data_IF_711522648580
#
_entry.id   IF_711522648580
#
_cell.length_a   1.000
_cell.length_b   1.000
_cell.length_c   1.000
_cell.angle_alpha   90.00
_cell.angle_beta   90.00
_cell.angle_gamma   90.00
#
_symmetry.space_group_name_H-M   'P 1'
#
loop_
_entity.id
_entity.type
_entity.pdbx_description
1 polymer ?
#
# COMPACT_ATOMS: atom_id res chain seq x y z
N UNK A 1 -26.88 -9.13 -25.53
CA UNK A 1 -25.74 -9.59 -25.36
C UNK A 1 -24.94 -8.85 -23.84
N UNK A 2 -25.00 -9.47 -23.15
CA UNK A 2 -24.31 -9.12 -21.58
C UNK A 2 -22.80 -9.34 -21.68
N UNK A 3 -22.34 -7.84 -21.74
CA UNK A 3 -20.99 -8.06 -21.35
C UNK A 3 -20.63 -7.41 -19.81
N UNK A 4 -20.93 -8.43 -18.83
CA UNK A 4 -20.43 -8.26 -17.51
C UNK A 4 -18.96 -8.74 -17.26
N UNK A 5 -18.00 -7.54 -17.91
CA UNK A 5 -16.59 -7.77 -17.33
C UNK A 5 -16.59 -8.26 -16.21
N UNK A 6 -15.67 -8.86 -15.22
CA UNK A 6 -15.68 -8.52 -13.56
C UNK A 6 -15.11 -7.61 -13.19
N UNK A 7 -15.48 -6.97 -12.21
CA UNK A 7 -14.90 -5.90 -11.65
C UNK A 7 -13.53 -6.72 -10.70
N UNK A 8 -12.66 -6.00 -11.17
CA UNK A 8 -11.69 -6.89 -9.52
C UNK A 8 -12.31 -5.99 -8.63
N UNK A 9 -12.87 -6.81 -7.53
CA UNK A 9 -12.83 -6.48 -6.14
C UNK A 9 -11.70 -6.36 -5.42
N UNK A 10 -11.15 -5.36 -5.47
CA UNK A 10 -9.65 -4.68 -4.67
C UNK A 10 -10.35 -5.20 -3.17
N UNK A 11 -10.08 -6.53 -2.64
CA UNK A 11 -10.71 -7.21 -1.19
C UNK A 11 -9.58 -5.81 -0.78
N UNK A 12 -10.14 -5.25 0.57
CA UNK A 12 -9.37 -4.64 1.50
C UNK A 12 -8.40 -5.27 1.79
N UNK A 13 -7.08 -5.81 1.92
CA UNK A 13 -5.68 -6.23 2.61
C UNK A 13 -5.77 -5.28 3.66
N UNK A 14 -6.84 -5.66 4.66
CA UNK A 14 -7.00 -4.49 5.91
C UNK A 14 -6.62 -5.76 7.40
N UNK A 15 -5.31 -5.58 7.44
CA UNK A 15 -4.50 -5.79 8.64
C UNK A 15 -3.45 -5.49 8.57
N UNK A 16 -2.52 -4.78 9.77
CA UNK A 16 -1.05 -5.33 10.08
C UNK A 16 -0.44 -6.45 10.04
N UNK A 17 -1.29 -7.94 9.97
CA UNK A 17 -0.77 -9.16 9.18
C UNK A 17 -0.72 -9.58 8.14
N UNK A 18 -1.30 -8.73 7.08
CA UNK A 18 -1.06 -9.15 5.50
C UNK A 18 -1.13 -7.79 5.08
N UNK A 19 -0.40 -7.01 5.30
CA UNK A 19 -0.20 -5.75 4.99
C UNK A 19 0.75 -6.51 3.48
N UNK A 20 0.42 -5.28 2.25
CA UNK A 20 1.33 -5.14 1.22
C UNK A 20 1.78 -3.30 1.22
N UNK A 21 3.24 -3.31 1.13
CA UNK A 21 3.46 -2.13 1.43
C UNK A 21 4.72 -1.93 -0.40
N UNK A 22 5.03 -0.68 -0.63
CA UNK A 22 5.23 -0.63 -1.95
C UNK A 22 6.11 0.96 -2.02
N UNK A 23 7.17 0.80 -2.16
CA UNK A 23 7.90 2.43 -2.71
C UNK A 23 8.47 2.40 -4.24
N UNK A 24 8.35 3.26 -4.97
CA UNK A 24 9.30 3.63 -6.06
C UNK A 24 9.87 4.71 -6.00
N UNK A 25 11.48 4.13 -6.32
CA UNK A 25 12.37 4.89 -6.30
C UNK A 25 13.29 5.23 -7.36
N UNK A 26 13.40 6.21 -8.09
CA UNK A 26 13.91 6.53 -9.46
C UNK A 26 13.62 5.01 -10.46
N UNK A 27 14.12 4.27 -10.60
CA UNK A 27 14.09 2.80 -11.54
C UNK A 27 13.51 1.38 -10.78
N UNK A 28 13.60 1.95 -9.52
CA UNK A 28 13.35 0.61 -8.51
C UNK A 28 12.06 0.90 -8.38
N UNK A 29 11.30 -0.23 -7.75
CA UNK A 29 9.69 -0.46 -7.17
C UNK A 29 10.30 -2.12 -6.08
N UNK A 30 9.93 -1.82 -5.15
CA UNK A 30 10.37 -2.56 -4.04
C UNK A 30 8.88 -2.87 -3.25
N UNK A 31 8.58 -4.19 -2.88
CA UNK A 31 7.25 -4.67 -2.39
C UNK A 31 7.47 -5.46 -1.99
N UNK A 32 7.04 -5.21 -0.68
CA UNK A 32 6.89 -6.11 0.55
C UNK A 32 5.32 -6.64 1.11
N UNK A 33 5.20 -7.96 0.93
CA UNK A 33 4.06 -8.33 1.32
C UNK A 33 4.33 -9.40 2.59
N UNK A 34 3.46 -8.72 3.73
CA UNK A 34 3.49 -9.77 4.79
C UNK A 34 3.19 -9.26 6.84
N UNK A 35 3.82 -9.01 7.69
CA UNK A 35 3.15 -8.70 8.77
C UNK A 35 3.96 -7.24 8.84
N UNK A 36 4.15 -5.82 9.41
CA UNK A 36 3.80 -4.99 9.63
C UNK A 36 6.10 -4.75 9.67
N UNK A 37 6.49 -3.82 9.25
CA UNK A 37 7.73 -3.62 8.97
C UNK A 37 8.60 -2.48 9.90
N UNK A 38 7.87 -1.90 10.76
CA UNK A 38 7.93 -0.38 11.94
C UNK A 38 9.39 -1.39 12.54
N UNK A 39 9.51 -2.86 12.76
CA UNK A 39 10.48 -3.39 13.70
C UNK A 39 11.63 -4.24 12.95
N UNK A 40 11.58 -3.89 11.42
CA UNK A 40 12.42 -4.83 10.31
C UNK A 40 11.35 -5.89 9.73
N UNK A 41 12.68 -6.55 9.06
CA UNK A 41 12.01 -7.51 8.02
C UNK A 41 11.49 -8.97 9.27
N UNK A 42 11.34 -9.99 8.80
CA UNK A 42 10.68 -11.15 9.44
C UNK A 42 10.69 -11.93 7.99
N UNK A 43 11.14 -13.42 8.70
CA UNK A 43 10.88 -14.19 7.75
C UNK A 43 9.15 -14.75 6.90
N UNK A 44 8.37 -14.49 7.38
CA UNK A 44 7.46 -14.17 7.07
C UNK A 44 6.80 -12.84 5.99
N UNK A 45 7.97 -12.15 5.84
CA UNK A 45 7.93 -11.08 4.89
C UNK A 45 8.41 -11.52 3.86
N UNK A 46 7.70 -11.48 2.29
CA UNK A 46 8.41 -11.66 0.66
C UNK A 46 8.28 -10.42 0.80
N UNK A 47 9.66 -10.25 -0.11
CA UNK A 47 10.35 -9.19 -0.72
C UNK A 47 10.00 -9.56 -1.82
N UNK A 48 9.82 -8.23 -2.95
CA UNK A 48 10.02 -8.60 -4.80
C UNK A 48 10.22 -6.64 -5.24
N UNK A 49 11.56 -7.02 -5.64
CA UNK A 49 11.96 -5.71 -6.68
C UNK A 49 12.60 -5.86 -8.15
N UNK A 50 11.68 -5.15 -8.62
CA UNK A 50 11.37 -4.58 -10.38
C UNK A 50 12.11 -3.32 -10.54
N UNK A 51 12.73 -3.72 -11.97
CA UNK A 51 13.33 -2.52 -12.56
C UNK A 51 12.18 -1.87 -13.22
N UNK A 52 11.54 -1.08 -12.63
CA UNK A 52 10.33 -0.58 -13.77
C UNK A 52 10.58 0.12 -15.04
N UNK A 53 11.69 0.66 -14.80
CA UNK A 53 12.58 1.18 -16.38
C UNK A 53 12.95 0.06 -17.38
N UNK A 54 12.79 -0.94 -17.13
CA UNK A 54 13.20 -1.77 -17.93
C UNK A 54 11.77 -3.02 -18.58
N UNK A 55 11.30 -3.32 -17.02
CA UNK A 55 10.25 -3.87 -16.93
C UNK A 55 8.87 -3.68 -16.47
N UNK A 56 8.71 -2.71 -17.06
CA UNK A 56 7.65 -1.55 -16.24
C UNK A 56 6.22 -2.41 -15.85
N UNK A 57 5.94 -3.74 -16.44
CA UNK A 57 5.26 -4.76 -15.92
C UNK A 57 5.97 -5.83 -15.15
N UNK A 58 6.50 -5.22 -14.01
CA UNK A 58 6.87 -6.00 -13.07
C UNK A 58 6.92 -7.78 -13.57
N UNK A 59 7.30 -7.86 -14.41
CA UNK A 59 7.60 -9.82 -14.66
C UNK A 59 8.57 -10.42 -14.49
N UNK A 60 10.13 -9.41 -14.20
CA UNK A 60 11.35 -10.29 -13.37
C UNK A 60 11.51 -9.40 -11.78
N UNK A 61 10.95 -10.30 -10.93
CA UNK A 61 12.10 -10.29 -9.48
C UNK A 61 13.29 -10.54 -9.50
N UNK A 62 14.39 -9.44 -9.25
CA UNK A 62 15.48 -9.53 -9.48
C UNK A 62 15.94 -8.96 -7.82
N UNK A 63 15.25 -9.09 -6.54
CA UNK A 63 15.35 -8.87 -5.19
C UNK A 63 16.71 -9.45 -4.49
N UNK A 64 16.73 -11.19 -5.44
CA UNK A 64 17.77 -11.62 -4.52
C UNK A 64 18.88 -11.15 -5.66
N UNK A 65 19.28 -10.91 -6.59
CA UNK A 65 20.50 -10.21 -7.30
C UNK A 65 21.19 -8.69 -6.88
N UNK A 66 19.83 -8.19 -6.17
CA UNK A 66 20.13 -6.23 -6.07
C UNK A 66 19.79 -6.52 -4.51
N UNK A 67 20.57 -7.18 -3.50
CA UNK A 67 20.47 -6.82 -2.26
C UNK A 67 20.48 -5.78 -1.72
N UNK A 68 21.38 -4.81 -2.05
CA UNK A 68 21.76 -3.54 -1.99
C UNK A 68 20.22 -2.75 -1.77
N UNK A 69 20.26 -2.66 -2.91
CA UNK A 69 19.23 -2.20 -3.89
C UNK A 69 17.80 -2.21 -2.33
N UNK A 70 17.74 -3.48 -2.40
CA UNK A 70 16.51 -3.94 -1.43
C UNK A 70 16.56 -3.40 0.03
N UNK A 71 18.19 -3.35 0.79
CA UNK A 71 18.09 -2.35 1.89
C UNK A 71 17.68 -1.53 1.86
N UNK A 72 18.17 -0.52 0.74
CA UNK A 72 18.31 1.06 1.05
C UNK A 72 16.59 1.03 1.16
N UNK A 73 15.68 0.80 0.10
CA UNK A 73 14.27 0.81 -0.03
C UNK A 73 13.46 0.32 1.31
N UNK A 74 14.22 -0.81 1.77
CA UNK A 74 13.67 -1.26 2.59
C UNK A 74 13.44 -0.16 4.26
N UNK A 75 15.09 0.63 4.39
CA UNK A 75 15.34 1.60 5.50
C UNK A 75 13.91 2.74 5.35
N UNK A 76 13.80 2.94 3.42
CA UNK A 76 12.97 4.21 4.04
C UNK A 76 11.60 3.28 3.48
N UNK A 77 11.27 2.54 3.71
CA UNK A 77 9.65 2.05 3.81
C UNK A 77 9.66 2.16 5.34
N UNK A 78 10.10 1.63 5.89
CA UNK A 78 10.56 1.57 7.70
C UNK A 78 10.62 2.83 8.08
N UNK A 79 11.43 3.95 8.04
CA UNK A 79 11.16 5.23 7.99
C UNK A 79 9.36 5.75 7.78
N UNK A 80 9.19 5.60 6.81
CA UNK A 80 7.96 6.00 5.86
C UNK A 80 6.62 5.31 7.33
N UNK A 81 6.78 4.21 7.46
CA UNK A 81 6.29 3.63 8.34
C UNK A 81 6.17 3.69 10.19
N UNK A 82 7.16 4.53 10.40
CA UNK A 82 7.32 5.00 11.65
C UNK A 82 6.75 6.45 11.67
N UNK A 83 6.48 7.41 10.72
CA UNK A 83 5.56 8.04 10.79
C UNK A 83 4.36 8.17 10.57
N UNK A 84 3.61 7.05 10.04
CA UNK A 84 2.42 6.50 10.28
C UNK A 84 1.98 6.61 11.74
N UNK A 85 1.50 7.78 12.42
CA UNK A 85 1.23 7.85 13.76
C UNK A 85 -0.65 6.60 13.92
N UNK A 86 -0.48 6.67 14.89
CA UNK A 86 -1.88 5.93 15.50
C UNK A 86 -2.83 6.51 15.26
N UNK A 87 -2.86 7.96 15.51
CA UNK A 87 -4.10 8.80 15.50
C UNK A 87 -4.32 9.28 14.40
N UNK A 88 -3.59 8.72 13.40
CA UNK A 88 -3.95 9.24 11.98
C UNK A 88 -5.50 9.84 12.14
N UNK A 89 -5.71 11.45 11.25
CA UNK A 89 -7.18 11.27 10.77
C UNK A 89 -7.47 10.22 9.90
N UNK A 90 -9.13 9.56 9.98
CA UNK A 90 -9.60 8.80 9.69
C UNK A 90 -9.83 9.11 7.98
N UNK A 91 -9.50 8.00 7.65
CA UNK A 91 -9.64 8.30 5.53
C UNK A 91 -11.34 9.18 5.81
N UNK A 92 -11.00 9.60 4.44
CA UNK A 92 -12.69 10.48 4.28
C UNK A 92 -14.01 9.14 4.16
N UNK A 93 -13.62 7.86 3.79
CA UNK A 93 -14.63 7.20 3.24
C UNK A 93 -15.03 6.30 4.92
N UNK A 94 -14.45 6.67 5.96
CA UNK A 94 -15.42 6.43 7.05
C UNK A 94 -16.75 7.01 7.17
N UNK A 95 -17.97 6.17 7.05
CA UNK A 95 -18.85 6.78 7.85
C UNK A 95 -18.92 6.83 9.20
N UNK A 96 -18.98 8.02 9.65
CA UNK A 96 -18.83 8.22 11.03
C UNK A 96 -20.18 8.10 12.00
N UNK A 97 -20.23 7.07 11.89
CA UNK A 97 -21.78 6.77 13.08
C UNK A 97 -21.88 7.94 13.67
N UNK A 98 -23.71 8.51 13.63
CA UNK A 98 -24.17 9.67 13.93
C UNK A 98 -23.51 10.99 13.95
N UNK A 99 -22.52 11.04 12.51
CA UNK A 99 -22.68 12.37 11.84
C UNK A 99 -23.75 13.18 11.33
N UNK A 100 -23.93 14.33 11.79
CA UNK A 100 -24.67 14.99 11.85
C UNK A 100 -24.79 16.13 10.71
N UNK A 101 -25.06 16.54 9.87
CA UNK A 101 -24.86 17.42 8.91
C UNK A 101 -25.33 19.14 9.30
N UNK A 102 -24.28 19.95 9.17
CA UNK A 102 -24.53 21.45 10.16
C UNK A 102 -26.00 21.99 9.16
N UNK A 103 -27.11 22.34 10.00
CA UNK A 103 -28.17 23.19 9.64
C UNK A 103 -28.44 23.71 8.27
N UNK A 104 -27.48 23.91 8.11
CA UNK A 104 -27.23 25.29 7.21
C UNK A 104 -26.74 24.45 5.80
N UNK A 105 -26.66 23.35 5.51
CA UNK A 105 -25.67 22.75 4.59
C UNK A 105 -26.87 22.63 3.71
N UNK A 106 -27.09 23.54 2.40
CA UNK A 106 -28.40 23.24 1.21
C UNK A 106 -27.57 22.26 0.27
N UNK A 107 -28.03 20.91 0.52
CA UNK A 107 -27.79 20.18 -0.35
C UNK A 107 -29.24 20.05 -1.59
N UNK A 108 -29.04 20.10 -2.23
CA UNK A 108 -29.58 20.10 -3.53
C UNK A 108 -29.69 18.63 -3.91
N UNK A 109 -30.31 17.98 -3.59
CA UNK A 109 -30.42 16.62 -4.13
C UNK A 109 -30.67 16.62 -5.66
N UNK A 110 -30.10 16.09 -6.63
CA UNK A 110 -30.74 16.10 -8.20
C UNK A 110 -32.15 15.01 -8.37
#
# INVERSE_FOLDING_TARGET
>A
MDESAPRHEQTPVSGPATERVSIVSGRWKLVIAGPDIRNGLTGANRTMLYDIRRDPNETQDVAADRREVVRELTTKLIDYRNLQIPNAIAPYDVEVEGFVPPKEWKIETP
#
